data_IF_510960656458
#
_entry.id   IF_510960656458
#
_cell.length_a   1.000
_cell.length_b   1.000
_cell.length_c   1.000
_cell.angle_alpha   90.00
_cell.angle_beta   90.00
_cell.angle_gamma   90.00
#
_symmetry.space_group_name_H-M   'P 1'
#
loop_
_entity.id
_entity.type
_entity.pdbx_description
1 polymer ?
#
# COMPACT_ATOMS: atom_id res chain seq x y z
N UNK A 1 1.13 32.72 35.09
CA UNK A 1 0.01 33.87 35.35
C UNK A 1 -1.10 33.49 36.29
N UNK A 2 -0.95 34.19 37.20
CA UNK A 2 -1.66 33.93 38.82
C UNK A 2 -3.70 33.95 38.49
N UNK A 3 -3.92 33.11 38.09
CA UNK A 3 -5.28 33.02 37.71
C UNK A 3 -6.40 33.10 38.76
N UNK A 4 -7.17 34.36 38.39
CA UNK A 4 -8.16 35.05 39.32
C UNK A 4 -8.81 33.51 40.10
N UNK A 5 -8.67 32.84 41.20
CA UNK A 5 -9.19 31.76 41.47
C UNK A 5 -11.71 32.63 41.29
N UNK A 6 -12.21 31.51 41.12
CA UNK A 6 -13.40 31.27 41.31
C UNK A 6 -13.90 31.68 42.66
N UNK A 7 -14.81 32.66 43.12
CA UNK A 7 -15.44 32.49 44.42
C UNK A 7 -16.95 32.64 44.42
N UNK A 8 -17.43 31.53 45.65
CA UNK A 8 -18.63 30.95 45.51
C UNK A 8 -19.25 32.47 46.29
N UNK A 9 -20.22 33.35 45.59
CA UNK A 9 -20.86 34.09 46.95
C UNK A 9 -22.95 33.94 47.38
N UNK A 10 -23.15 34.53 47.47
CA UNK A 10 -24.63 34.39 47.88
C UNK A 10 -25.21 34.74 46.28
N UNK A 11 -26.48 34.28 45.84
CA UNK A 11 -27.58 34.86 44.64
C UNK A 11 -27.35 36.07 45.07
N UNK A 12 -27.84 36.82 46.04
CA UNK A 12 -28.58 37.92 46.66
C UNK A 12 -28.51 39.13 45.37
N UNK A 13 -27.03 39.02 44.66
CA UNK A 13 -26.54 40.30 44.00
C UNK A 13 -26.77 39.96 42.56
N UNK A 14 -27.25 38.75 42.90
CA UNK A 14 -27.77 38.10 40.87
C UNK A 14 -28.68 37.72 40.61
N UNK A 15 -30.23 38.15 41.81
CA UNK A 15 -31.21 37.53 41.49
C UNK A 15 -32.19 38.05 40.54
N UNK A 16 -33.04 36.96 39.82
CA UNK A 16 -33.92 37.53 38.32
C UNK A 16 -32.56 36.76 37.45
N UNK A 17 -31.30 36.78 37.45
CA UNK A 17 -30.59 36.72 36.49
C UNK A 17 -30.37 35.11 35.79
N UNK A 18 -30.46 34.38 34.71
CA UNK A 18 -30.25 33.42 33.95
C UNK A 18 -28.98 33.03 34.49
N UNK A 19 -28.90 31.64 34.99
CA UNK A 19 -27.88 30.81 35.06
C UNK A 19 -27.75 30.39 33.09
N UNK A 20 -26.24 30.83 33.28
CA UNK A 20 -25.77 30.45 31.63
C UNK A 20 -25.62 28.92 31.35
N UNK A 21 -25.57 27.96 32.11
CA UNK A 21 -25.69 26.62 31.48
C UNK A 21 -27.11 26.08 32.09
N UNK A 22 -28.09 26.30 33.25
CA UNK A 22 -29.00 25.37 32.67
C UNK A 22 -30.40 26.37 32.75
N UNK A 23 -30.28 27.47 32.20
CA UNK A 23 -31.17 28.73 32.04
C UNK A 23 -31.99 29.21 32.98
N UNK A 24 -32.42 28.39 33.98
CA UNK A 24 -33.03 29.07 35.45
C UNK A 24 -32.86 30.09 36.20
N UNK A 25 -33.61 30.92 36.81
CA UNK A 25 -33.46 31.87 37.20
C UNK A 25 -32.74 31.95 38.50
N UNK A 26 -31.49 32.64 38.79
CA UNK A 26 -30.99 32.61 40.06
C UNK A 26 -31.93 33.29 41.27
N UNK A 27 -31.87 32.57 42.17
CA UNK A 27 -32.81 32.96 43.76
C UNK A 27 -31.88 33.59 44.55
N UNK A 28 -32.29 34.63 45.28
CA UNK A 28 -31.36 35.18 46.37
C UNK A 28 -30.66 34.33 47.47
N UNK A 29 -31.38 32.80 47.48
CA UNK A 29 -30.61 32.11 48.70
C UNK A 29 -29.49 30.84 47.75
N UNK A 30 -29.67 31.05 46.30
CA UNK A 30 -28.56 30.28 45.40
C UNK A 30 -27.24 30.32 45.93
N UNK A 31 -26.65 29.64 45.72
CA UNK A 31 -25.04 29.71 45.45
C UNK A 31 -24.37 30.23 44.10
N UNK A 32 -23.99 30.95 43.91
CA UNK A 32 -23.72 31.17 42.56
C UNK A 32 -22.04 31.42 42.20
N UNK A 33 -21.50 31.07 41.16
CA UNK A 33 -20.26 31.49 40.97
C UNK A 33 -20.40 32.35 39.74
N UNK A 34 -19.50 33.23 40.01
CA UNK A 34 -19.63 34.60 38.67
C UNK A 34 -17.93 34.19 37.98
N UNK A 35 -17.99 33.88 36.44
CA UNK A 35 -16.90 33.32 35.95
C UNK A 35 -15.74 34.29 35.91
N UNK A 36 -14.30 34.15 36.68
CA UNK A 36 -13.54 35.20 36.68
C UNK A 36 -12.47 35.84 35.55
N UNK A 37 -12.99 35.01 34.65
CA UNK A 37 -12.68 35.35 32.69
C UNK A 37 -14.10 36.25 32.01
N UNK A 38 -15.03 35.24 31.68
CA UNK A 38 -16.13 35.81 31.27
C UNK A 38 -16.77 36.95 31.85
N UNK A 39 -17.13 36.87 33.38
CA UNK A 39 -17.93 37.51 34.36
C UNK A 39 -19.77 36.82 33.84
N UNK A 40 -19.87 35.54 33.51
CA UNK A 40 -20.96 34.79 33.23
C UNK A 40 -21.62 34.32 34.58
N UNK A 41 -22.60 34.68 35.12
CA UNK A 41 -23.39 33.82 36.15
C UNK A 41 -23.95 32.66 36.10
N UNK A 42 -24.10 32.08 36.66
CA UNK A 42 -24.29 30.24 36.96
C UNK A 42 -24.46 30.33 38.67
N UNK A 43 -25.18 28.54 38.64
CA UNK A 43 -25.48 28.27 40.29
C UNK A 43 -24.19 27.55 40.21
N UNK A 44 -23.68 27.54 41.33
CA UNK A 44 -22.63 26.89 41.89
C UNK A 44 -22.29 24.99 41.44
N UNK A 45 -23.38 24.61 41.96
CA UNK A 45 -23.65 23.23 41.27
C UNK A 45 -23.52 22.87 39.60
N UNK A 46 -24.38 24.20 38.72
CA UNK A 46 -24.23 23.82 37.03
C UNK A 46 -22.67 23.98 37.47
N UNK A 47 -21.55 25.13 38.21
CA UNK A 47 -20.22 25.25 37.98
C UNK A 47 -19.39 24.01 37.73
N UNK A 48 -20.07 23.65 38.96
CA UNK A 48 -18.94 21.97 39.47
C UNK A 48 -19.77 20.83 38.29
N UNK A 49 -20.71 20.60 38.21
CA UNK A 49 -21.15 19.60 37.12
C UNK A 49 -20.94 19.89 35.85
N UNK A 50 -20.54 20.74 35.18
CA UNK A 50 -19.57 21.17 33.83
C UNK A 50 -18.31 21.15 33.70
N UNK A 51 -17.38 20.95 35.61
CA UNK A 51 -16.67 21.29 35.55
C UNK A 51 -15.64 22.52 34.93
N UNK A 52 -16.56 23.58 34.99
CA UNK A 52 -16.53 25.30 34.44
C UNK A 52 -17.15 25.82 33.89
N UNK A 53 -17.02 27.07 33.30
CA UNK A 53 -17.82 27.93 32.83
C UNK A 53 -19.10 27.67 31.53
N UNK A 54 -20.47 27.59 31.92
CA UNK A 54 -20.95 27.20 31.11
C UNK A 54 -21.35 27.84 29.83
N UNK A 55 -20.48 29.29 29.48
CA UNK A 55 -20.37 29.71 28.41
C UNK A 55 -19.70 29.02 27.27
N UNK A 56 -20.49 28.54 25.91
CA UNK A 56 -19.58 28.24 24.61
C UNK A 56 -18.62 28.86 24.61
N UNK A 57 -16.96 28.05 24.28
CA UNK A 57 -16.03 28.83 23.92
C UNK A 57 -15.37 29.50 25.59
N UNK A 58 -15.60 29.51 26.38
CA UNK A 58 -15.01 29.45 27.83
C UNK A 58 -13.92 28.97 27.98
N UNK A 59 -12.73 28.73 27.96
CA UNK A 59 -12.10 27.92 28.30
C UNK A 59 -11.54 27.71 30.03
N UNK A 60 -12.54 28.88 30.94
CA UNK A 60 -12.43 28.27 31.97
C UNK A 60 -12.73 27.28 32.68
N UNK A 61 -12.06 26.25 33.18
CA UNK A 61 -12.21 24.91 34.33
C UNK A 61 -12.62 25.41 35.97
N UNK A 62 -13.17 24.65 36.25
CA UNK A 62 -13.31 25.06 37.52
C UNK A 62 -12.03 24.07 38.29
N UNK A 63 -11.04 25.16 39.29
CA UNK A 63 -10.49 24.84 40.21
C UNK A 63 -10.71 23.86 40.95
N UNK A 64 -12.06 24.41 41.89
CA UNK A 64 -12.02 23.67 42.68
C UNK A 64 -12.80 22.47 42.84
N UNK A 65 -13.63 21.71 41.50
CA UNK A 65 -13.62 20.33 41.47
C UNK A 65 -12.36 19.78 40.73
N UNK A 66 -10.91 19.94 41.11
CA UNK A 66 -9.84 18.58 41.33
C UNK A 66 -10.46 17.79 41.99
N UNK A 67 -11.51 16.75 42.21
CA UNK A 67 -12.19 15.61 42.36
C UNK A 67 -10.54 14.90 42.34
N UNK A 68 -10.75 14.19 43.62
CA UNK A 68 -9.50 13.14 43.71
C UNK A 68 -8.65 12.42 42.89
N UNK A 69 -7.61 12.35 42.29
CA UNK A 69 -7.16 11.92 41.01
C UNK A 69 -7.80 10.53 41.47
N UNK A 70 -7.73 9.40 40.28
CA UNK A 70 -8.77 8.46 41.21
C UNK A 70 -7.50 7.76 40.98
N UNK A 71 -7.31 6.64 42.41
CA UNK A 71 -5.82 6.04 42.50
C UNK A 71 -5.84 5.07 41.19
N UNK A 72 -5.53 5.72 39.70
CA UNK A 72 -4.68 5.09 38.67
C UNK A 72 -3.47 4.23 39.43
N UNK A 73 -3.45 2.57 39.01
CA UNK A 73 -2.50 2.25 38.95
C UNK A 73 -0.82 2.82 38.60
N UNK A 74 -0.34 3.17 39.41
CA UNK A 74 0.87 4.39 39.45
C UNK A 74 1.28 4.06 38.65
N UNK A 75 2.29 4.88 38.42
CA UNK A 75 3.23 5.19 37.07
C UNK A 75 4.31 3.82 36.79
N UNK A 76 3.81 3.15 35.91
CA UNK A 76 4.43 1.48 35.44
C UNK A 76 5.51 1.76 36.33
N UNK A 77 6.16 0.55 37.09
CA UNK A 77 7.31 -0.10 37.90
C UNK A 77 8.57 0.51 37.04
N UNK A 78 9.27 1.29 37.38
CA UNK A 78 10.79 1.99 36.31
C UNK A 78 11.28 0.57 36.01
N UNK A 79 11.07 0.45 34.88
CA UNK A 79 11.74 -0.75 33.87
C UNK A 79 13.31 -0.75 34.36
N UNK A 80 13.81 -1.90 34.94
CA UNK A 80 15.42 -1.78 35.20
C UNK A 80 16.30 -1.42 33.95
N UNK A 81 17.02 -0.32 33.94
CA UNK A 81 18.10 -0.34 33.04
C UNK A 81 18.70 -1.23 32.42
N UNK A 82 19.23 -2.67 33.23
CA UNK A 82 19.35 -4.17 32.13
C UNK A 82 18.40 -4.35 31.39
N UNK A 83 16.98 -4.44 32.01
CA UNK A 83 16.04 -4.54 31.02
C UNK A 83 16.05 -3.70 29.52
N UNK A 84 16.03 -2.36 29.69
CA UNK A 84 16.43 -1.35 28.60
C UNK A 84 17.33 -2.28 27.94
N UNK A 85 18.57 -2.05 28.90
CA UNK A 85 19.66 -2.19 27.55
C UNK A 85 20.10 -3.73 27.24
N UNK A 86 18.57 -5.08 27.73
CA UNK A 86 19.03 -5.95 27.28
C UNK A 86 18.25 -6.26 25.96
N UNK A 87 16.86 -5.45 26.50
CA UNK A 87 15.71 -5.12 25.20
C UNK A 87 16.39 -4.60 23.80
N UNK A 88 17.53 -3.41 24.03
CA UNK A 88 18.08 -2.88 22.95
C UNK A 88 19.13 -3.37 21.90
N UNK A 89 19.81 -4.42 23.41
CA UNK A 89 21.09 -5.65 22.75
C UNK A 89 20.17 -6.80 22.04
N UNK A 90 19.08 -6.96 22.49
CA UNK A 90 18.56 -8.06 21.42
C UNK A 90 18.01 -7.56 20.26
N UNK A 91 17.21 -6.06 20.19
CA UNK A 91 16.86 -5.46 18.91
C UNK A 91 18.09 -4.99 18.07
N UNK A 92 19.29 -4.63 18.29
CA UNK A 92 20.41 -4.40 17.45
C UNK A 92 21.29 -6.02 17.16
N UNK A 93 20.93 -7.42 18.12
CA UNK A 93 21.75 -8.19 17.59
C UNK A 93 20.65 -8.81 16.72
N UNK A 94 19.16 -8.27 16.62
CA UNK A 94 18.32 -8.73 15.39
C UNK A 94 18.48 -8.13 14.39
N UNK A 95 18.80 -6.94 14.16
CA UNK A 95 18.66 -5.63 12.75
C UNK A 95 20.00 -6.54 12.11
N UNK A 96 21.24 -7.03 13.01
CA UNK A 96 22.31 -7.41 12.50
C UNK A 96 22.15 -8.67 11.93
N UNK A 97 21.22 -9.41 12.37
CA UNK A 97 20.95 -10.70 12.15
C UNK A 97 20.35 -10.14 10.50
N UNK A 98 19.58 -9.37 10.68
CA UNK A 98 18.93 -9.22 9.33
C UNK A 98 19.57 -9.03 8.30
N UNK A 99 20.70 -7.79 8.47
CA UNK A 99 21.59 -7.16 7.73
C UNK A 99 22.56 -8.18 7.53
N UNK A 100 23.21 -9.15 8.29
CA UNK A 100 24.31 -10.09 8.01
C UNK A 100 24.04 -11.02 7.72
N UNK A 101 22.57 -11.67 7.57
CA UNK A 101 21.72 -12.72 6.94
C UNK A 101 22.41 -13.17 5.39
N UNK A 102 23.14 -14.23 5.31
CA UNK A 102 23.56 -14.77 3.73
C UNK A 102 22.44 -14.63 3.07
N UNK A 103 22.30 -13.93 2.06
CA UNK A 103 20.97 -13.62 1.19
C UNK A 103 20.95 -15.57 0.13
N UNK A 104 19.55 -15.81 0.27
CA UNK A 104 19.42 -17.14 -0.18
C UNK A 104 20.30 -17.04 -1.66
N UNK A 105 20.75 -18.34 -1.64
CA UNK A 105 21.81 -18.43 -3.66
C UNK A 105 20.91 -18.13 -4.25
N UNK A 106 21.52 -17.13 -5.08
CA UNK A 106 21.25 -16.75 -6.47
C UNK A 106 20.43 -17.79 -7.01
N UNK A 107 19.37 -18.21 -7.49
CA UNK A 107 19.19 -18.99 -7.94
C UNK A 107 19.14 -19.50 -9.47
N UNK A 108 19.92 -18.31 -10.05
CA UNK A 108 20.72 -18.44 -11.28
C UNK A 108 21.85 -19.46 -11.28
N UNK A 109 22.74 -19.02 -9.70
CA UNK A 109 23.93 -20.24 -9.67
C UNK A 109 25.14 -19.54 -10.36
N UNK A 110 24.80 -18.25 -11.47
CA UNK A 110 26.04 -17.88 -12.01
C UNK A 110 25.53 -18.13 -13.48
N UNK A 111 24.50 -18.26 -13.94
CA UNK A 111 23.58 -18.93 -15.06
C UNK A 111 23.15 -17.17 -15.71
N UNK A 112 23.55 -17.49 -17.02
CA UNK A 112 22.42 -15.73 -17.41
C UNK A 112 21.05 -15.73 -16.92
N UNK A 113 20.49 -14.99 -16.10
CA UNK A 113 19.10 -14.66 -15.92
C UNK A 113 18.90 -14.31 -16.84
N UNK A 114 17.07 -14.54 -17.21
CA UNK A 114 16.35 -14.10 -18.37
C UNK A 114 15.25 -13.91 -17.86
N UNK A 115 14.23 -12.86 -17.44
CA UNK A 115 13.20 -12.53 -16.40
C UNK A 115 12.19 -12.80 -17.95
N UNK A 116 11.31 -13.88 -17.36
CA UNK A 116 10.18 -14.17 -18.55
C UNK A 116 8.94 -13.55 -17.62
N UNK A 117 7.98 -12.18 -17.95
CA UNK A 117 7.11 -11.71 -17.95
C UNK A 117 5.71 -12.36 -18.65
N UNK A 118 4.70 -12.74 -18.33
CA UNK A 118 3.27 -13.03 -18.86
C UNK A 118 2.04 -12.95 -17.92
N UNK A 119 1.00 -12.80 -18.55
CA UNK A 119 -0.11 -13.39 -17.50
C UNK A 119 -0.74 -14.71 -17.77
N UNK A 120 -1.14 -15.51 -16.96
CA UNK A 120 -1.78 -16.74 -16.96
C UNK A 120 -3.19 -16.54 -16.38
N UNK A 121 -3.89 -17.46 -16.89
CA UNK A 121 -5.00 -18.12 -15.83
C UNK A 121 -4.79 -19.95 -15.44
N UNK A 122 -5.18 -20.36 -14.75
CA UNK A 122 -4.54 -21.10 -13.81
C UNK A 122 -4.37 -22.46 -14.56
N UNK A 123 -4.75 -22.71 -15.96
CA UNK A 123 -4.68 -23.88 -16.97
C UNK A 123 -2.91 -23.25 -17.13
N UNK A 124 -3.14 -21.92 -18.44
CA UNK A 124 -1.93 -21.65 -18.66
C UNK A 124 -0.64 -21.38 -17.66
N UNK A 125 -0.71 -21.55 -16.95
CA UNK A 125 0.25 -20.91 -15.41
C UNK A 125 1.02 -22.30 -15.05
N UNK A 126 -0.20 -23.26 -14.65
CA UNK A 126 0.85 -24.67 -14.50
C UNK A 126 1.70 -25.22 -15.83
N UNK A 127 1.14 -24.85 -16.65
CA UNK A 127 2.22 -25.55 -18.33
C UNK A 127 3.27 -24.11 -18.66
N UNK A 128 3.43 -23.58 -18.40
CA UNK A 128 4.21 -22.16 -18.41
C UNK A 128 5.59 -22.74 -17.51
N UNK A 129 4.78 -22.70 -16.34
CA UNK A 129 5.50 -23.37 -14.75
C UNK A 129 6.58 -24.34 -15.19
N UNK A 130 5.67 -25.52 -15.79
CA UNK A 130 6.89 -26.87 -15.60
C UNK A 130 7.30 -27.05 -16.93
N UNK A 131 7.14 -25.49 -18.21
CA UNK A 131 8.32 -25.50 -18.83
C UNK A 131 9.54 -25.01 -18.60
N UNK A 132 9.46 -23.93 -17.78
CA UNK A 132 9.98 -22.91 -16.93
C UNK A 132 11.24 -23.29 -15.57
N UNK A 133 10.13 -24.73 -14.91
CA UNK A 133 11.16 -25.54 -14.25
C UNK A 133 11.93 -26.72 -14.68
N UNK A 134 11.22 -27.51 -15.73
CA UNK A 134 12.53 -27.95 -16.62
C UNK A 134 13.00 -27.59 -17.12
N UNK A 135 13.53 -26.49 -18.61
CA UNK A 135 14.14 -25.57 -18.72
C UNK A 135 15.73 -25.27 -17.67
N UNK A 136 15.14 -24.91 -16.26
CA UNK A 136 15.67 -24.56 -15.06
C UNK A 136 16.79 -25.97 -14.49
N UNK A 137 15.98 -27.27 -14.86
CA UNK A 137 16.41 -28.44 -14.29
C UNK A 137 17.59 -28.97 -14.86
N UNK A 138 17.49 -28.73 -16.91
CA UNK A 138 18.39 -29.03 -17.20
C UNK A 138 19.43 -28.11 -18.07
N UNK A 139 19.32 -26.96 -17.90
CA UNK A 139 19.95 -25.72 -18.80
C UNK A 139 21.23 -25.43 -18.05
N UNK A 140 22.63 -25.77 -18.55
CA UNK A 140 23.54 -25.30 -17.65
C UNK A 140 24.26 -24.24 -17.50
N UNK A 141 22.96 -23.21 -18.90
CA UNK A 141 23.50 -21.76 -18.98
C UNK A 141 23.21 -20.71 -18.84
N UNK A 142 21.48 -21.23 -19.19
CA UNK A 142 20.50 -19.73 -18.78
C UNK A 142 19.44 -20.18 -17.89
N UNK A 143 19.15 -19.29 -17.05
CA UNK A 143 18.16 -19.54 -15.96
C UNK A 143 16.97 -18.26 -16.13
N UNK A 144 16.10 -19.33 -16.29
CA UNK A 144 14.33 -18.22 -16.80
C UNK A 144 13.93 -18.35 -15.37
N UNK A 145 14.13 -16.45 -15.27
CA UNK A 145 13.19 -16.37 -14.00
C UNK A 145 11.56 -15.91 -14.40
N UNK A 146 10.53 -16.79 -14.29
CA UNK A 146 9.43 -17.00 -14.39
C UNK A 146 8.62 -15.92 -13.78
N UNK A 147 8.09 -14.37 -14.02
CA UNK A 147 6.64 -14.30 -13.45
C UNK A 147 5.38 -14.00 -14.37
N UNK A 148 4.78 -14.68 -13.59
CA UNK A 148 3.53 -14.68 -13.70
C UNK A 148 2.42 -14.12 -12.96
N UNK A 149 1.50 -12.94 -13.66
CA UNK A 149 0.93 -12.50 -12.91
C UNK A 149 -0.86 -12.86 -13.33
N UNK A 150 -1.93 -12.36 -12.46
CA UNK A 150 -2.98 -12.43 -12.94
C UNK A 150 -3.88 -11.48 -14.10
N UNK A 151 -4.90 -11.63 -14.55
CA UNK A 151 -5.12 -10.86 -16.03
C UNK A 151 -5.26 -9.97 -15.79
N UNK A 152 -5.06 -8.96 -16.63
CA UNK A 152 -5.18 -7.37 -16.26
C UNK A 152 -4.15 -6.76 -15.51
N UNK A 153 -2.88 -7.55 -14.85
CA UNK A 153 -2.05 -7.16 -13.84
C UNK A 153 -0.72 -6.30 -14.69
N UNK A 154 -0.67 -6.99 -16.01
CA UNK A 154 0.91 -6.75 -16.85
C UNK A 154 1.23 -5.18 -16.68
N UNK A 155 -0.06 -4.50 -17.46
CA UNK A 155 0.45 -3.10 -17.84
C UNK A 155 0.68 -2.36 -17.08
N UNK A 156 0.34 -2.14 -15.40
CA UNK A 156 0.72 -1.56 -14.34
C UNK A 156 2.33 -2.21 -13.59
N UNK A 157 2.78 -3.32 -14.07
CA UNK A 157 3.42 -4.14 -13.84
C UNK A 157 4.83 -3.49 -14.45
N UNK A 158 4.72 -3.52 -15.97
CA UNK A 158 5.68 -2.95 -17.30
C UNK A 158 5.96 -1.51 -16.90
N UNK A 159 5.26 -1.21 -16.41
CA UNK A 159 5.18 0.79 -16.00
C UNK A 159 6.38 0.53 -15.16
N UNK A 160 5.91 0.33 -13.87
CA UNK A 160 6.48 0.06 -12.71
C UNK A 160 8.54 -0.29 -13.04
N UNK A 161 8.07 -1.54 -13.49
CA UNK A 161 9.20 -2.18 -14.45
C UNK A 161 10.16 -1.37 -15.32
N UNK A 162 10.15 -0.77 -16.30
CA UNK A 162 10.21 0.08 -16.91
C UNK A 162 10.79 1.19 -16.53
N UNK A 163 10.06 1.91 -15.96
CA UNK A 163 10.82 3.38 -15.03
C UNK A 163 11.60 3.08 -13.56
N UNK A 164 11.54 2.29 -13.62
CA UNK A 164 12.83 1.96 -12.32
C UNK A 164 13.49 1.46 -13.05
N UNK A 165 14.04 1.33 -14.49
CA UNK A 165 15.26 0.57 -15.22
C UNK A 165 15.45 -0.74 -15.51
N UNK A 166 14.83 -1.27 -14.81
CA UNK A 166 14.53 -3.05 -14.93
C UNK A 166 13.45 -3.80 -15.68
N UNK A 167 13.40 -3.45 -16.82
CA UNK A 167 12.45 -3.80 -17.45
C UNK A 167 12.46 -5.34 -17.63
N UNK A 168 11.61 -6.42 -18.25
CA UNK A 168 11.89 -7.51 -18.44
C UNK A 168 12.45 -8.10 -19.42
N UNK A 169 13.47 -9.21 -19.75
CA UNK A 169 14.11 -9.10 -21.10
C UNK A 169 13.00 -9.77 -21.85
N UNK A 170 12.26 -10.92 -21.24
CA UNK A 170 10.91 -11.16 -22.44
C UNK A 170 9.60 -11.40 -21.61
N UNK A 171 9.00 -10.47 -22.52
CA UNK A 171 7.17 -10.25 -21.68
C UNK A 171 6.20 -10.56 -22.95
N UNK A 172 5.06 -10.72 -22.60
CA UNK A 172 3.96 -11.03 -23.75
C UNK A 172 3.11 -9.51 -23.39
N UNK A 173 2.66 -9.78 -24.50
CA UNK A 173 2.21 -7.38 -24.59
C UNK A 173 0.29 -8.09 -25.20
N UNK A 174 -0.68 -7.40 -24.62
CA UNK A 174 -1.48 -7.51 -25.12
C UNK A 174 -1.49 -6.91 -26.71
N UNK A 175 -2.65 -7.36 -27.63
CA UNK A 175 -2.64 -7.04 -29.21
C UNK A 175 -2.59 -5.27 -29.33
N UNK A 176 -3.40 -4.38 -28.39
CA UNK A 176 -3.61 -3.15 -28.68
C UNK A 176 -2.54 -2.38 -27.78
N UNK A 177 -1.69 -3.17 -26.97
CA UNK A 177 -0.02 -2.56 -26.57
C UNK A 177 0.68 -2.77 -27.33
N UNK A 178 0.63 -3.74 -28.03
CA UNK A 178 1.68 -4.54 -28.95
C UNK A 178 2.52 -2.95 -29.93
N UNK A 179 1.57 -2.21 -30.86
CA UNK A 179 1.68 -1.21 -31.64
C UNK A 179 2.70 -0.42 -30.86
N UNK A 180 1.75 0.29 -29.81
CA UNK A 180 2.67 0.97 -29.10
C UNK A 180 4.32 1.26 -28.81
N UNK A 181 4.41 -0.08 -28.17
CA UNK A 181 5.63 -0.68 -28.33
C UNK A 181 6.39 -0.80 -29.03
N UNK A 182 6.06 -0.99 -30.68
CA UNK A 182 6.83 -1.50 -31.42
C UNK A 182 7.21 0.07 -31.99
N UNK A 183 5.88 0.95 -32.18
CA UNK A 183 6.36 2.56 -32.85
C UNK A 183 7.67 3.11 -31.67
N UNK A 184 7.13 2.83 -30.57
CA UNK A 184 8.02 3.71 -29.62
C UNK A 184 9.72 3.42 -30.02
N UNK A 185 9.86 1.90 -30.62
CA UNK A 185 11.12 1.36 -30.98
C UNK A 185 11.66 0.74 -29.76
N UNK A 186 10.90 0.40 -28.76
CA UNK A 186 11.28 -0.02 -27.25
C UNK A 186 11.14 -1.94 -27.51
N UNK A 187 11.17 -2.50 -28.46
CA UNK A 187 11.13 -3.87 -28.62
C UNK A 187 12.79 -4.24 -29.74
N UNK A 188 12.73 -5.08 -29.29
CA UNK A 188 14.02 -5.70 -29.96
C UNK A 188 13.41 -6.21 -31.83
N UNK A 189 13.74 -5.98 -32.02
CA UNK A 189 13.80 -7.15 -33.98
C UNK A 189 13.99 -8.11 -33.99
N UNK A 190 12.87 -9.45 -34.04
CA UNK A 190 13.01 -10.86 -33.72
C UNK A 190 13.61 -11.44 -35.21
N UNK A 191 13.26 -10.78 -36.34
CA UNK A 191 13.24 -10.96 -37.37
C UNK A 191 13.00 -10.22 -38.71
N UNK A 192 13.09 -10.36 -39.92
CA UNK A 192 12.77 -9.65 -40.65
C UNK A 192 11.94 -10.05 -41.92
N UNK A 193 10.73 -9.29 -42.30
CA UNK A 193 10.17 -10.24 -43.41
C UNK A 193 10.82 -9.91 -44.21
N UNK A 194 10.31 -10.89 -45.72
CA UNK A 194 10.53 -10.33 -47.34
C UNK A 194 10.76 -8.98 -47.47
N UNK A 195 10.08 -8.23 -47.10
CA UNK A 195 10.21 -6.42 -47.32
C UNK A 195 11.24 -6.10 -46.68
N UNK A 196 11.86 -6.39 -45.90
CA UNK A 196 12.89 -6.19 -45.06
C UNK A 196 12.38 -5.18 -43.53
N UNK A 197 10.98 -5.31 -43.38
CA UNK A 197 10.41 -5.02 -42.63
C UNK A 197 10.32 -5.53 -41.07
N UNK A 198 11.26 -4.98 -39.95
CA UNK A 198 11.43 -5.57 -38.77
C UNK A 198 10.30 -5.95 -38.12
N UNK A 199 10.44 -7.79 -37.44
CA UNK A 199 9.22 -8.28 -36.78
C UNK A 199 9.76 -8.24 -35.32
N UNK A 200 8.91 -7.36 -34.20
CA UNK A 200 8.93 -6.76 -33.01
C UNK A 200 7.96 -8.30 -32.37
N UNK A 201 7.33 -9.26 -32.56
CA UNK A 201 6.78 -9.72 -32.04
C UNK A 201 6.35 -11.09 -32.38
N UNK A 202 6.29 -12.39 -31.59
CA UNK A 202 5.58 -13.60 -32.11
C UNK A 202 4.30 -13.92 -31.03
N UNK A 203 2.88 -14.70 -32.22
CA UNK A 203 1.97 -14.77 -31.55
C UNK A 203 2.02 -15.87 -30.22
N UNK A 204 1.48 -15.40 -29.23
CA UNK A 204 1.67 -16.27 -28.16
C UNK A 204 0.87 -17.31 -28.69
N UNK A 205 1.14 -18.97 -28.25
CA UNK A 205 0.35 -20.07 -28.87
C UNK A 205 -1.16 -20.00 -28.34
N UNK A 206 -1.42 -19.91 -27.15
CA UNK A 206 -2.76 -20.00 -26.36
C UNK A 206 -3.31 -18.86 -25.78
N UNK A 207 -2.69 -17.46 -26.13
CA UNK A 207 -3.53 -16.14 -25.84
C UNK A 207 -3.60 -15.44 -26.95
N UNK A 208 -4.82 -14.52 -26.83
CA UNK A 208 -4.09 -12.99 -27.74
C UNK A 208 -2.98 -12.06 -27.45
N UNK A 209 -2.22 -12.64 -27.16
CA UNK A 209 -0.60 -11.64 -26.75
C UNK A 209 0.16 -11.83 -27.75
N UNK A 210 1.10 -10.88 -28.16
CA UNK A 210 2.68 -10.84 -29.04
C UNK A 210 3.52 -11.19 -27.49
N UNK A 211 4.15 -12.53 -27.97
CA UNK A 211 6.36 -12.24 -27.10
C UNK A 211 6.56 -11.68 -27.41
N UNK A 212 7.44 -10.72 -26.89
CA UNK A 212 8.51 -10.00 -27.35
C UNK A 212 9.41 -9.41 -26.74
N UNK A 213 10.24 -8.96 -27.43
CA UNK A 213 11.77 -8.68 -26.38
C UNK A 213 12.72 -7.34 -26.33
N UNK A 214 12.65 -6.83 -25.20
CA UNK A 214 13.05 -5.82 -24.41
C UNK A 214 14.07 -5.32 -25.63
N UNK A 215 13.96 -3.88 -26.30
CA UNK A 215 15.02 -3.70 -27.40
C UNK A 215 16.78 -3.43 -26.36
N UNK A 216 16.56 -2.81 -24.73
CA UNK A 216 17.58 -2.73 -24.64
C UNK A 216 18.42 -3.99 -23.63
N UNK A 217 17.83 -5.04 -23.67
CA UNK A 217 17.75 -6.22 -22.63
C UNK A 217 19.85 -6.67 -23.36
N UNK A 218 20.23 -6.97 -21.86
CA UNK A 218 21.54 -6.77 -21.65
C UNK A 218 21.86 -8.65 -22.36
N UNK A 219 20.84 -9.48 -22.37
CA UNK A 219 21.14 -10.39 -23.04
C UNK A 219 20.26 -11.32 -24.38
N UNK A 220 20.15 -10.44 -25.78
CA UNK A 220 19.16 -10.53 -26.45
C UNK A 220 19.20 -11.93 -27.33
N UNK A 221 20.16 -12.61 -27.10
CA UNK A 221 20.31 -14.17 -27.47
C UNK A 221 19.83 -15.13 -27.20
N UNK A 222 19.92 -15.10 -25.90
CA UNK A 222 19.33 -15.78 -24.63
C UNK A 222 18.34 -15.44 -24.17
N UNK A 223 17.56 -13.98 -24.67
CA UNK A 223 16.32 -13.80 -24.92
C UNK A 223 15.39 -14.35 -25.97
N UNK A 224 16.16 -14.28 -26.89
CA UNK A 224 15.51 -14.50 -28.65
C UNK A 224 15.24 -16.57 -28.37
N UNK A 225 16.26 -17.41 -27.07
CA UNK A 225 16.48 -18.57 -27.33
C UNK A 225 15.10 -18.83 -26.20
N UNK A 226 14.84 -18.29 -25.10
CA UNK A 226 13.65 -18.23 -24.24
C UNK A 226 12.26 -18.00 -24.72
N UNK A 227 12.67 -17.42 -25.80
CA UNK A 227 11.23 -16.67 -26.41
C UNK A 227 10.87 -18.26 -27.36
N UNK A 228 11.68 -18.61 -28.16
CA UNK A 228 11.55 -19.30 -29.03
C UNK A 228 10.79 -21.02 -28.29
N UNK A 229 11.42 -20.91 -27.28
CA UNK A 229 11.77 -22.25 -26.29
C UNK A 229 9.84 -22.30 -25.73
N UNK A 230 9.57 -20.49 -25.42
CA UNK A 230 8.06 -20.83 -24.76
C UNK A 230 7.09 -21.31 -26.07
N UNK A 231 7.48 -20.44 -26.94
CA UNK A 231 6.62 -20.36 -28.40
C UNK A 231 6.28 -21.84 -28.84
N UNK A 232 7.67 -22.47 -28.87
CA UNK A 232 7.18 -23.78 -29.62
C UNK A 232 7.28 -25.28 -28.64
N UNK A 233 6.84 -24.93 -27.03
CA UNK A 233 6.46 -25.79 -26.14
C UNK A 233 5.28 -25.58 -25.61
N UNK A 234 4.30 -23.93 -25.51
CA UNK A 234 3.43 -23.87 -25.08
C UNK A 234 2.70 -24.53 -25.97
N UNK A 235 1.40 -25.27 -25.39
CA UNK A 235 0.66 -25.76 -26.21
C UNK A 235 -0.61 -24.99 -27.03
N UNK A 236 -0.75 -25.02 -28.50
CA UNK A 236 -1.63 -24.38 -29.06
C UNK A 236 -3.10 -24.15 -28.49
N UNK A 237 -3.85 -22.74 -28.80
CA UNK A 237 -5.19 -22.97 -28.24
C UNK A 237 -5.95 -22.57 -29.38
N UNK A 238 -7.22 -22.44 -29.49
CA UNK A 238 -7.98 -21.57 -30.79
C UNK A 238 -7.63 -20.39 -30.21
N UNK A 239 -7.24 -19.78 -30.93
CA UNK A 239 -7.04 -18.44 -30.84
C UNK A 239 -8.22 -17.86 -31.82
N UNK A 240 -8.80 -17.79 -32.23
CA UNK A 240 -10.17 -17.70 -33.15
C UNK A 240 -11.05 -17.52 -32.37
N UNK A 241 -11.49 -18.92 -31.70
CA UNK A 241 -12.54 -18.77 -30.84
C UNK A 241 -12.31 -17.88 -29.19
N UNK A 242 -11.13 -17.96 -28.79
CA UNK A 242 -10.47 -16.64 -28.09
C UNK A 242 -11.29 -15.56 -28.73
N UNK A 243 -10.79 -14.96 -29.83
CA UNK A 243 -11.02 -13.68 -30.07
C UNK A 243 -12.73 -13.61 -30.31
N UNK A 244 -13.18 -14.80 -30.83
CA UNK A 244 -14.90 -14.35 -31.25
C UNK A 244 -15.40 -14.17 -29.26
N UNK A 245 -14.43 -14.67 -28.01
CA UNK A 245 -15.40 -15.15 -26.67
C UNK A 245 -15.17 -12.87 -26.46
N UNK A 246 -13.90 -12.62 -26.70
CA UNK A 246 -13.66 -11.21 -25.96
C UNK A 246 -14.82 -10.07 -26.75
N UNK A 247 -15.07 -9.74 -27.89
CA UNK A 247 -16.21 -9.37 -28.38
C UNK A 247 -17.29 -8.97 -27.94
N UNK A 248 -17.70 -10.18 -26.31
CA UNK A 248 -18.57 -9.87 -25.52
C UNK A 248 -18.50 -8.59 -24.75
N UNK A 249 -18.07 -7.27 -24.98
CA UNK A 249 -18.43 -6.30 -23.69
C UNK A 249 -19.45 -6.49 -22.81
N UNK A 250 -19.04 -7.00 -21.30
CA UNK A 250 -20.01 -6.87 -20.80
C UNK A 250 -20.63 -5.37 -20.66
N UNK A 251 -22.01 -5.56 -20.52
CA UNK A 251 -23.02 -4.02 -20.69
C UNK A 251 -22.76 -3.65 -19.18
N UNK A 252 -21.95 -2.44 -18.75
CA UNK A 252 -21.78 -2.21 -17.86
C UNK A 252 -22.67 -1.80 -16.87
N UNK A 253 -23.29 -2.27 -16.14
CA UNK A 253 -24.49 -2.62 -15.54
C UNK A 253 -24.31 -1.32 -14.52
N UNK A 254 -24.18 0.04 -14.71
CA UNK A 254 -24.00 0.73 -13.28
C UNK A 254 -24.57 0.82 -11.87
N UNK A 255 -24.18 0.91 -11.02
CA UNK A 255 -24.20 0.72 -10.11
C UNK A 255 -23.98 2.37 -8.83
#
# INVERSE_FOLDING_TARGET
>A
MAGKTEKVTSGEAYAGQPCILCKKEIAAEDEVVVCPRCRSVQHADCWKSKGGCGRAGCPQIAQAVIGEKPKGDGPPPPVSKKAILGGVLAAAALILYLIFKPAPPDPAMGRTKIVFLAEADYQLDQVITELAEAWNADSEEIYIDLQLLPAGAIDAKLVVLIAAGDPPDVFAVPEDRFDFFAEQGSLLALDYDQEGQPIYGIQHPAQLTKLVIWGDTVHPEEALTVLHYFRDNIPPADLEALRERGVYTIPMLGF
#
